data_IF_663259991634
#
_entry.id   IF_663259991634
#
_cell.length_a   1.000
_cell.length_b   1.000
_cell.length_c   1.000
_cell.angle_alpha   90.00
_cell.angle_beta   90.00
_cell.angle_gamma   90.00
#
_symmetry.space_group_name_H-M   'P 1'
#
loop_
_entity.id
_entity.type
_entity.pdbx_description
1 polymer ?
#
# COMPACT_ATOMS: atom_id res chain seq x y z
N UNK A 1 -17.47 30.73 -0.54
CA UNK A 1 -17.75 29.71 -0.87
C UNK A 1 -16.55 28.94 -1.86
N UNK A 2 -15.86 27.84 -1.33
CA UNK A 2 -15.00 27.34 -2.28
C UNK A 2 -15.75 26.21 -3.08
N UNK A 3 -15.63 26.22 -4.44
CA UNK A 3 -16.18 24.55 -4.76
C UNK A 3 -15.03 23.98 -5.36
N UNK A 4 -15.40 22.35 -4.92
CA UNK A 4 -14.25 21.68 -5.32
C UNK A 4 -15.00 20.92 -6.47
N UNK A 5 -14.31 21.16 -7.12
CA UNK A 5 -14.86 20.30 -8.28
C UNK A 5 -13.92 18.95 -8.61
N UNK A 6 -14.67 17.95 -8.31
CA UNK A 6 -14.57 16.72 -8.74
C UNK A 6 -14.52 16.30 -10.05
N UNK A 7 -13.62 15.84 -10.38
CA UNK A 7 -12.97 15.54 -12.04
C UNK A 7 -13.26 13.84 -11.56
N UNK A 8 -14.19 13.12 -12.73
CA UNK A 8 -14.22 11.51 -12.93
C UNK A 8 -13.00 11.23 -12.82
N UNK A 9 -12.69 9.90 -12.26
CA UNK A 9 -11.22 9.23 -12.59
C UNK A 9 -11.64 9.25 -14.25
N UNK A 10 -9.93 8.84 -14.94
CA UNK A 10 -9.63 8.85 -16.32
C UNK A 10 -9.97 7.22 -16.54
N UNK A 11 -10.68 7.30 -17.67
CA UNK A 11 -10.67 5.43 -18.57
C UNK A 11 -9.38 4.95 -18.37
N UNK A 12 -7.85 5.67 -18.92
CA UNK A 12 -6.73 5.39 -18.56
C UNK A 12 -5.96 5.33 -17.71
N UNK A 13 -7.03 5.40 -16.41
CA UNK A 13 -6.29 6.08 -15.20
C UNK A 13 -4.67 5.17 -15.03
N UNK A 14 -4.41 3.85 -15.02
CA UNK A 14 -3.82 3.03 -15.17
C UNK A 14 -2.39 2.97 -15.95
N UNK A 15 -2.80 3.00 -17.39
CA UNK A 15 -1.87 3.49 -17.88
C UNK A 15 -1.18 5.02 -17.94
N UNK A 16 -1.51 5.98 -17.58
CA UNK A 16 -0.92 7.22 -17.17
C UNK A 16 -0.54 7.43 -15.94
N UNK A 17 -0.86 6.01 -14.78
CA UNK A 17 0.18 5.82 -13.34
C UNK A 17 1.06 5.42 -13.65
N UNK A 18 0.90 4.67 -14.59
CA UNK A 18 2.57 4.00 -14.98
C UNK A 18 3.44 4.99 -15.96
N UNK A 19 2.96 5.65 -16.57
CA UNK A 19 3.55 6.92 -17.32
C UNK A 19 4.29 7.65 -16.32
N UNK A 20 3.53 8.18 -15.72
CA UNK A 20 4.27 9.06 -14.24
C UNK A 20 4.71 8.50 -13.82
N UNK A 21 5.27 6.89 -12.99
CA UNK A 21 6.04 6.37 -12.60
C UNK A 21 6.99 6.30 -12.75
N UNK A 22 6.89 6.17 -13.96
CA UNK A 22 8.14 5.75 -14.62
C UNK A 22 9.46 7.22 -14.90
N UNK A 23 8.11 8.22 -15.19
CA UNK A 23 8.78 9.84 -15.61
C UNK A 23 9.76 9.85 -13.76
N UNK A 24 8.96 9.38 -13.07
CA UNK A 24 9.49 10.00 -10.98
C UNK A 24 10.74 9.47 -10.94
N UNK A 25 10.61 7.90 -11.50
CA UNK A 25 11.88 7.27 -11.37
C UNK A 25 13.38 7.22 -11.91
N UNK A 26 12.48 7.91 -13.10
CA UNK A 26 14.06 8.47 -14.16
C UNK A 26 14.81 10.10 -13.48
N UNK A 27 14.02 10.69 -12.89
CA UNK A 27 14.21 12.07 -12.31
C UNK A 27 15.41 11.82 -11.41
N UNK A 28 16.46 12.25 -12.13
CA UNK A 28 18.16 12.27 -10.99
C UNK A 28 17.95 12.57 -9.70
N UNK A 29 17.15 14.39 -10.07
CA UNK A 29 17.39 14.86 -8.80
C UNK A 29 16.04 14.36 -7.58
N UNK A 30 15.12 13.88 -8.05
CA UNK A 30 13.89 13.06 -7.02
C UNK A 30 15.00 11.74 -6.23
N UNK A 31 15.81 11.09 -7.49
CA UNK A 31 16.64 9.81 -6.49
C UNK A 31 17.30 10.52 -5.14
N UNK A 32 17.86 11.82 -5.47
CA UNK A 32 18.88 12.08 -4.39
C UNK A 32 17.76 12.86 -3.14
N UNK A 33 16.82 13.02 -3.34
CA UNK A 33 15.75 13.02 -2.01
C UNK A 33 15.37 12.14 -1.18
N UNK A 34 15.79 11.94 0.27
CA UNK A 34 15.61 10.91 1.18
C UNK A 34 13.92 11.14 1.51
N UNK A 35 13.05 9.35 1.08
CA UNK A 35 11.67 9.58 1.40
C UNK A 35 10.95 8.36 0.38
N UNK A 36 10.12 8.12 1.21
CA UNK A 36 9.27 7.45 0.00
C UNK A 36 8.04 8.88 -0.77
N UNK A 37 8.19 8.15 -1.99
CA UNK A 37 7.17 9.26 -2.94
C UNK A 37 5.74 8.37 -3.39
N UNK A 38 4.50 8.99 -3.39
CA UNK A 38 3.57 8.56 -4.02
C UNK A 38 2.93 9.70 -4.85
N UNK A 39 1.96 9.11 -5.63
CA UNK A 39 1.31 10.20 -6.70
C UNK A 39 -0.06 10.22 -6.49
N UNK A 40 -0.76 11.39 -7.06
CA UNK A 40 -2.61 11.27 -6.86
C UNK A 40 -2.43 11.33 -8.34
N UNK A 41 -3.99 11.55 -8.63
CA UNK A 41 -4.56 10.69 -9.71
C UNK A 41 -4.56 11.67 -11.00
N UNK A 42 -3.88 12.89 -10.92
CA UNK A 42 -3.46 13.70 -11.58
C UNK A 42 -1.79 14.00 -11.73
N UNK A 43 -1.21 12.78 -11.35
CA UNK A 43 0.45 12.73 -11.29
C UNK A 43 1.38 13.73 -10.50
N UNK A 44 1.04 14.31 -9.46
CA UNK A 44 1.49 15.27 -8.65
C UNK A 44 2.13 14.30 -7.62
N UNK A 45 3.69 14.64 -7.00
CA UNK A 45 4.43 13.91 -6.45
C UNK A 45 4.28 14.50 -4.83
N UNK A 46 3.85 13.06 -4.29
CA UNK A 46 3.53 13.37 -2.59
C UNK A 46 4.80 12.54 -2.39
N UNK A 47 5.36 13.42 -1.34
CA UNK A 47 6.40 13.08 -0.35
C UNK A 47 6.64 12.76 0.89
N UNK A 48 6.75 11.71 1.71
CA UNK A 48 6.68 11.37 2.65
C UNK A 48 7.90 10.87 3.42
N UNK A 49 8.07 11.61 4.75
CA UNK A 49 9.11 11.59 5.25
C UNK A 49 10.10 10.27 5.41
N UNK A 50 11.46 9.66 6.00
CA UNK A 50 11.84 8.59 6.02
C UNK A 50 11.04 7.84 7.00
N UNK A 51 10.94 6.97 7.18
CA UNK A 51 10.03 6.31 8.46
C UNK A 51 11.27 6.21 9.59
N UNK A 52 10.40 6.27 10.71
CA UNK A 52 11.27 6.31 12.27
C UNK A 52 11.63 5.01 12.93
N UNK A 53 12.41 4.76 13.03
CA UNK A 53 13.11 3.24 14.03
C UNK A 53 11.85 2.33 14.02
N UNK A 54 11.10 2.27 14.83
CA UNK A 54 9.80 1.69 15.20
C UNK A 54 9.03 1.50 13.66
N UNK A 55 8.51 2.07 12.98
CA UNK A 55 7.70 2.08 11.61
C UNK A 55 8.63 0.97 10.74
N UNK A 56 9.93 1.36 10.41
CA UNK A 56 11.08 0.10 9.27
C UNK A 56 10.90 -1.13 10.09
N UNK A 57 11.35 -1.13 12.09
CA UNK A 57 10.73 -2.41 12.54
C UNK A 57 9.90 -3.29 12.46
N UNK A 58 8.60 -2.93 12.63
CA UNK A 58 7.21 -3.11 12.36
C UNK A 58 6.92 -4.03 10.85
N UNK A 59 7.73 -2.69 9.56
CA UNK A 59 7.32 -3.60 8.13
C UNK A 59 8.25 -4.72 8.09
N UNK A 60 9.43 -4.48 8.63
CA UNK A 60 10.55 -5.84 8.43
C UNK A 60 9.40 -7.29 9.50
N UNK A 61 8.99 -7.01 10.60
CA UNK A 61 8.91 -7.91 11.43
C UNK A 61 7.41 -8.65 10.91
N UNK A 62 6.22 -7.84 10.44
CA UNK A 62 5.37 -7.81 9.83
C UNK A 62 5.67 -8.52 8.14
N UNK A 63 6.19 -8.14 7.38
CA UNK A 63 6.96 -9.06 6.36
C UNK A 63 7.31 -10.20 6.60
N UNK A 64 8.43 -10.61 7.99
CA UNK A 64 9.16 -11.47 8.39
C UNK A 64 7.76 -12.77 8.51
N UNK A 65 6.94 -12.41 9.17
CA UNK A 65 5.78 -13.38 9.47
C UNK A 65 5.20 -13.74 8.65
N UNK A 66 4.49 -12.96 7.84
CA UNK A 66 4.14 -13.18 6.63
C UNK A 66 4.50 -14.03 5.42
N UNK A 67 5.91 -14.00 5.44
CA UNK A 67 6.73 -15.02 4.35
C UNK A 67 6.88 -16.36 5.79
N UNK A 68 7.37 -16.07 6.65
CA UNK A 68 7.43 -17.40 7.42
C UNK A 68 5.98 -18.45 7.36
N UNK A 69 4.98 -17.77 7.72
CA UNK A 69 3.61 -18.63 7.80
C UNK A 69 2.98 -18.75 6.49
N UNK A 70 2.99 -18.07 5.77
CA UNK A 70 2.41 -18.26 4.07
C UNK A 70 3.66 -18.41 2.98
N UNK A 71 4.48 -18.87 3.19
CA UNK A 71 5.17 -18.58 2.14
C UNK A 71 5.47 -17.03 1.18
N UNK A 72 4.97 -17.62 -0.19
CA UNK A 72 4.45 -16.20 -1.46
C UNK A 72 5.87 -15.29 -1.40
N UNK A 73 5.35 -14.22 -1.59
CA UNK A 73 6.62 -13.06 -1.73
C UNK A 73 6.08 -12.00 -1.19
N UNK A 74 6.74 -11.10 -0.31
CA UNK A 74 7.00 -10.08 0.08
C UNK A 74 7.26 -9.15 -0.19
N UNK A 75 7.35 -8.07 -0.10
CA UNK A 75 7.54 -6.50 -0.33
C UNK A 75 7.07 -5.63 0.62
N UNK A 76 7.92 -4.42 0.73
CA UNK A 76 7.75 -3.06 1.20
C UNK A 76 7.91 -2.11 0.19
N UNK A 77 7.39 -0.99 1.01
CA UNK A 77 7.12 0.14 0.14
C UNK A 77 6.71 -0.42 -1.84
N UNK A 78 5.80 -0.75 -1.67
CA UNK A 78 5.17 -1.70 -2.63
C UNK A 78 4.38 -0.44 -3.70
N UNK A 79 5.00 -0.32 -4.75
CA UNK A 79 4.17 0.60 -5.50
C UNK A 79 3.53 -0.11 -6.30
N UNK A 80 1.87 0.48 -5.67
CA UNK A 80 0.19 0.09 -6.78
C UNK A 80 -0.16 0.84 -7.47
N UNK A 81 -0.74 0.74 -8.34
CA UNK A 81 -1.74 1.60 -8.99
C UNK A 81 -2.56 1.12 -8.88
N UNK A 82 -3.23 2.75 -8.21
CA UNK A 82 -5.18 2.46 -7.79
C UNK A 82 -5.83 3.75 -8.36
N UNK A 83 -6.82 4.12 -7.85
CA UNK A 83 -7.91 5.01 -8.73
C UNK A 83 -7.48 6.83 -9.01
N UNK A 84 -6.38 6.54 -7.63
CA UNK A 84 -5.93 7.95 -7.13
C UNK A 84 -4.16 8.27 -7.20
N UNK A 85 -3.76 7.36 -8.03
CA UNK A 85 -2.21 7.44 -8.58
C UNK A 85 -1.91 5.80 -8.07
N UNK A 86 -0.39 6.30 -7.84
CA UNK A 86 0.57 5.18 -7.70
C UNK A 86 0.95 5.24 -5.81
N UNK A 87 0.39 4.59 -4.87
CA UNK A 87 0.54 4.36 -3.60
C UNK A 87 1.88 3.50 -3.16
N UNK A 88 2.76 4.06 -2.27
CA UNK A 88 3.20 2.78 -1.87
C UNK A 88 2.72 2.02 -0.57
N UNK A 89 2.63 0.85 -0.88
CA UNK A 89 2.20 0.29 0.31
C UNK A 89 3.38 -0.52 1.16
N UNK A 90 3.00 -0.08 2.65
CA UNK A 90 4.25 -0.53 3.47
C UNK A 90 4.76 -1.74 3.49
N UNK A 91 3.89 -2.43 3.75
CA UNK A 91 3.70 -3.96 3.32
C UNK A 91 3.02 -4.93 2.65
N UNK A 92 3.39 -5.86 1.56
CA UNK A 92 2.76 -6.75 1.28
C UNK A 92 2.83 -8.04 0.60
N UNK A 93 1.89 -8.84 1.11
CA UNK A 93 2.12 -10.31 0.38
C UNK A 93 1.39 -10.77 -1.02
N UNK A 94 2.33 -11.21 -1.66
CA UNK A 94 1.30 -11.93 -2.89
C UNK A 94 2.25 -13.28 -3.25
N UNK A 95 0.61 -14.54 -3.36
CA UNK A 95 0.97 -15.63 -4.17
C UNK A 95 1.49 -15.38 -5.61
N UNK A 96 2.81 -16.77 -5.91
CA UNK A 96 3.09 -16.43 -7.08
C UNK A 96 2.05 -16.16 -8.38
N UNK A 97 0.55 -16.98 -7.86
CA UNK A 97 0.30 -16.43 -9.15
C UNK A 97 -0.25 -14.89 -9.23
N UNK A 98 -0.69 -14.20 -8.05
CA UNK A 98 -0.74 -12.71 -8.26
C UNK A 98 0.48 -11.91 -8.59
N UNK A 99 1.70 -11.92 -8.16
CA UNK A 99 2.65 -12.01 -8.67
C UNK A 99 3.41 -11.76 -9.99
N UNK A 100 2.72 -12.88 -10.51
CA UNK A 100 3.23 -13.33 -12.20
C UNK A 100 1.99 -12.18 -12.53
N UNK A 101 1.06 -11.89 -12.61
CA UNK A 101 -0.10 -11.71 -12.84
C UNK A 101 -0.67 -10.01 -12.99
N UNK A 102 -0.02 -9.34 -11.62
CA UNK A 102 0.01 -7.82 -10.94
C UNK A 102 1.14 -6.82 -11.85
N UNK A 103 1.94 -7.42 -11.54
CA UNK A 103 3.31 -7.32 -12.27
C UNK A 103 3.40 -5.90 -13.64
N UNK A 104 3.41 -5.20 -13.48
CA UNK A 104 3.86 -4.63 -14.60
C UNK A 104 5.19 -3.63 -14.80
N UNK A 105 6.23 -3.81 -15.33
CA UNK A 105 7.36 -3.12 -15.02
C UNK A 105 7.91 -2.78 -13.42
N UNK A 106 7.32 -1.56 -12.76
CA UNK A 106 8.07 -1.40 -11.47
C UNK A 106 6.60 -1.30 -10.70
N UNK A 107 5.51 -1.56 -11.32
CA UNK A 107 4.28 -0.78 -10.45
C UNK A 107 3.62 -2.11 -10.64
N UNK A 108 2.58 -2.38 -9.04
CA UNK A 108 1.75 -3.63 -9.46
C UNK A 108 0.30 -3.22 -10.06
N UNK A 109 -0.24 -3.80 -10.88
CA UNK A 109 -1.55 -2.79 -11.61
C UNK A 109 -2.90 -3.83 -10.82
N UNK A 110 -2.69 -4.67 -9.72
CA UNK A 110 -3.62 -5.05 -9.06
C UNK A 110 -3.27 -5.42 -7.74
N UNK A 111 -3.71 -5.06 -6.75
CA UNK A 111 -3.62 -5.18 -5.94
C UNK A 111 -3.37 -6.34 -5.32
N UNK A 112 -2.14 -6.54 -4.18
CA UNK A 112 -1.75 -7.72 -3.43
C UNK A 112 -2.76 -8.45 -2.82
N UNK A 113 -2.87 -9.59 -2.44
CA UNK A 113 -3.95 -10.50 -1.70
C UNK A 113 -3.80 -9.88 -0.27
N UNK A 114 -2.98 -9.34 0.50
CA UNK A 114 -2.53 -8.41 1.70
C UNK A 114 -2.21 -7.31 1.60
N UNK A 115 -2.28 -6.49 1.51
CA UNK A 115 -2.31 -5.05 1.64
C UNK A 115 -2.06 -4.71 3.03
N UNK A 116 -0.76 -4.22 3.90
CA UNK A 116 -0.41 -3.83 5.37
C UNK A 116 0.00 -2.16 5.58
N UNK A 117 -0.67 -1.21 5.67
CA UNK A 117 0.00 0.14 6.55
C UNK A 117 -0.17 -0.33 7.91
N UNK A 118 1.88 0.12 8.01
CA UNK A 118 1.70 0.92 9.77
C UNK A 118 2.07 2.14 9.98
N UNK A 119 0.64 2.12 10.91
CA UNK A 119 0.45 3.49 11.33
C UNK A 119 1.90 4.27 12.39
N UNK A 120 1.37 5.87 11.71
CA UNK A 120 2.28 6.83 12.50
C UNK A 120 1.60 7.65 13.08
N UNK A 121 2.04 8.93 13.78
CA UNK A 121 1.24 10.10 14.50
C UNK A 121 0.77 10.88 13.51
N UNK A 122 1.38 11.07 12.25
CA UNK A 122 0.79 12.06 11.28
C UNK A 122 -0.43 11.34 10.24
N UNK A 123 -0.41 10.37 10.47
CA UNK A 123 -1.80 9.03 10.06
C UNK A 123 -3.23 10.11 10.06
N UNK A 124 -3.91 9.98 9.55
CA UNK A 124 -5.48 10.77 9.94
C UNK A 124 -6.33 9.61 9.52
N UNK A 125 -7.00 9.26 10.80
CA UNK A 125 -8.51 7.76 9.93
C UNK A 125 -8.99 7.64 8.66
N UNK A 126 -9.08 9.01 8.14
CA UNK A 126 -9.63 9.74 6.88
C UNK A 126 -8.51 8.96 5.63
N UNK A 127 -7.52 9.80 5.71
CA UNK A 127 -6.43 9.00 4.69
C UNK A 127 -6.12 7.44 4.94
N UNK A 128 -6.53 6.79 6.04
CA UNK A 128 -6.46 5.33 6.19
C UNK A 128 -8.10 4.71 5.56
N UNK A 129 -8.68 5.25 5.66
CA UNK A 129 -9.86 4.54 5.25
C UNK A 129 -10.15 5.40 3.76
N UNK A 130 -9.39 6.06 2.78
CA UNK A 130 -9.45 6.50 1.31
C UNK A 130 -7.82 5.48 1.32
N UNK A 131 -6.79 5.02 1.56
CA UNK A 131 -5.96 4.26 1.55
C UNK A 131 -7.08 2.57 1.47
N UNK A 132 -7.19 2.16 2.39
CA UNK A 132 -8.15 0.74 2.53
C UNK A 132 -8.80 0.88 1.24
N UNK A 133 -9.90 2.20 1.05
CA UNK A 133 -10.62 1.74 -0.42
C UNK A 133 -10.10 1.58 -1.64
N UNK A 134 -9.15 2.28 -1.51
CA UNK A 134 -7.60 2.49 -3.02
C UNK A 134 -7.21 0.93 -3.15
N UNK A 135 -7.33 0.65 -2.50
CA UNK A 135 -6.61 -1.12 -2.01
C UNK A 135 -7.56 -2.15 -2.57
N UNK A 136 -8.75 -2.09 -1.77
CA UNK A 136 -10.01 -2.97 -2.63
C UNK A 136 -10.38 -2.94 -3.54
N UNK A 137 -10.19 -1.82 -4.27
CA UNK A 137 -11.02 -0.82 -5.52
C UNK A 137 -9.38 -1.03 -6.85
N UNK A 138 -8.35 -1.54 -6.47
CA UNK A 138 -7.06 -1.64 -7.36
C UNK A 138 -6.98 -2.72 -8.16
N UNK A 139 -7.47 -3.11 -9.16
CA UNK A 139 -7.18 -3.87 -10.15
C UNK A 139 -8.38 -5.27 -9.85
N UNK A 140 -7.81 -6.36 -9.43
CA UNK A 140 -8.64 -7.24 -9.23
C UNK A 140 -8.97 -6.86 -7.35
N UNK A 141 -8.69 -6.12 -7.03
CA UNK A 141 -8.40 -5.56 -5.67
C UNK A 141 -7.91 -7.02 -4.59
N UNK A 142 -7.64 -6.14 -3.44
CA UNK A 142 -7.13 -6.74 -2.11
C UNK A 142 -8.12 -7.82 -1.36
N UNK A 143 -7.85 -8.63 -0.83
CA UNK A 143 -8.15 -9.82 -0.44
C UNK A 143 -8.96 -9.15 1.14
N UNK A 144 -7.31 -9.02 1.57
CA UNK A 144 -7.68 -8.25 3.04
C UNK A 144 -6.32 -6.72 2.66
N UNK A 145 -6.89 -5.78 4.21
CA UNK A 145 -6.45 -4.65 4.23
C UNK A 145 -5.92 -4.61 5.71
N UNK A 146 -5.00 -4.95 5.83
CA UNK A 146 -4.48 -4.34 7.33
C UNK A 146 -3.68 -3.40 7.91
N UNK A 147 -3.99 -2.89 9.16
CA UNK A 147 -3.30 -1.74 9.58
C UNK A 147 -2.78 -1.97 10.79
N UNK A 148 -1.25 -1.89 11.28
CA UNK A 148 -0.50 -2.06 12.32
C UNK A 148 -0.84 -0.74 13.27
N UNK A 149 -1.14 -0.71 14.09
CA UNK A 149 -1.50 0.49 14.89
C UNK A 149 0.02 1.16 15.34
N UNK A 150 0.24 2.11 15.94
CA UNK A 150 1.60 2.71 17.04
C UNK A 150 2.17 1.72 18.38
N UNK A 151 0.98 1.05 18.86
CA UNK A 151 1.11 0.16 19.93
C UNK A 151 1.80 -1.11 19.11
N UNK A 152 1.68 -1.50 17.90
CA UNK A 152 1.85 -2.62 17.00
C UNK A 152 0.40 -3.78 17.43
N UNK A 153 -0.78 -3.06 17.89
CA UNK A 153 -1.79 -3.74 17.54
C UNK A 153 -2.20 -3.86 16.07
N UNK A 154 -2.85 -5.43 15.42
CA UNK A 154 -3.02 -5.85 14.34
C UNK A 154 -4.64 -5.12 14.00
N UNK A 155 -5.20 -4.64 13.03
CA UNK A 155 -6.42 -4.44 12.92
C UNK A 155 -6.69 -4.80 11.47
N UNK A 156 -7.27 -5.94 10.92
CA UNK A 156 -7.92 -6.90 9.59
C UNK A 156 -9.04 -6.76 9.26
N UNK A 157 -9.15 -5.80 7.62
CA UNK A 157 -10.43 -5.74 7.45
C UNK A 157 -10.49 -6.50 5.88
N UNK A 158 -11.58 -6.97 5.29
CA UNK A 158 -12.01 -7.76 4.57
C UNK A 158 -12.71 -6.73 3.74
N UNK A 159 -13.25 -7.35 2.48
CA UNK A 159 -13.97 -6.12 1.46
C UNK A 159 -15.68 -5.92 2.00
N UNK A 160 -16.05 -7.05 2.70
CA UNK A 160 -16.82 -6.70 3.76
C UNK A 160 -17.15 -5.84 5.00
N UNK A 161 -15.86 -5.50 5.93
CA UNK A 161 -15.38 -4.64 6.90
C UNK A 161 -14.71 -5.82 7.57
N UNK A 162 -14.24 -5.15 8.90
CA UNK A 162 -13.41 -5.58 10.02
C UNK A 162 -13.69 -6.39 10.27
N UNK A 163 -12.86 -7.55 10.52
CA UNK A 163 -12.20 -8.79 10.85
C UNK A 163 -11.78 -9.38 11.96
N UNK A 164 -12.07 -9.97 12.62
CA UNK A 164 -11.04 -10.33 14.20
C UNK A 164 -9.98 -10.79 14.23
N UNK A 165 -9.81 -11.79 13.16
CA UNK A 165 -8.76 -12.45 12.63
C UNK A 165 -8.33 -12.35 11.00
N UNK A 166 -7.00 -12.49 10.64
CA UNK A 166 -7.07 -12.84 8.92
C UNK A 166 -7.75 -14.25 8.88
N UNK A 167 -8.51 -14.28 7.64
CA UNK A 167 -8.50 -15.26 6.87
C UNK A 167 -7.90 -16.18 5.64
N UNK A 168 -6.61 -15.28 5.32
CA UNK A 168 -5.59 -15.78 4.92
C UNK A 168 -4.19 -16.07 5.53
N UNK A 169 -4.20 -15.29 6.64
CA UNK A 169 -3.00 -15.97 7.77
C UNK A 169 -3.95 -15.85 8.59
N UNK A 170 -4.33 -17.21 9.14
CA UNK A 170 -5.24 -16.89 10.77
C UNK A 170 -4.52 -17.25 11.94
N UNK A 171 -2.71 -17.45 11.25
CA UNK A 171 -1.56 -17.53 12.64
C UNK A 171 -1.06 -16.96 12.80
N UNK A 172 -1.45 -15.40 12.12
CA UNK A 172 -0.36 -13.95 12.55
C UNK A 172 -1.27 -13.52 13.67
N UNK A 173 -0.38 -12.89 14.37
CA UNK A 173 -0.84 -12.59 15.78
C UNK A 173 -1.22 -11.38 15.98
N UNK A 174 -2.04 -10.70 16.69
CA UNK A 174 -2.99 -9.75 16.95
C UNK A 174 -2.09 -8.29 17.23
N UNK A 175 -0.70 -8.77 17.32
CA UNK A 175 0.24 -7.54 18.00
C UNK A 175 1.50 -7.95 17.24
N UNK A 176 2.39 -6.42 17.55
CA UNK A 176 3.88 -6.63 16.36
C UNK A 176 4.16 -5.82 17.96
N UNK A 177 4.76 -6.75 18.69
CA UNK A 177 6.06 -6.11 19.59
C UNK A 177 7.21 -5.88 19.30
N UNK A 178 8.23 -4.75 19.42
CA UNK A 178 9.32 -4.64 18.77
C UNK A 178 10.46 -4.67 20.10
#
# INVERSE_FOLDING_TARGET
VSLAIQLPPRDDQQEFNLRAWERLLADADLAKIPGSFETDRHGHIIMTPPPGYQHGGRQFEIGYLLRKILGGNVRTECPLSTLDGVKAVDVVWLSDFRESSALKGNVLIQAPEICVEVLSPTNTPAEMEEKKSLYFDAGAGADEVWFCEENGTMRFHSPSGPIQTSQLCPDFPPSIDL
#
